data_IF_801673662289
#
_entry.id   IF_801673662289
#
_cell.length_a   1.000
_cell.length_b   1.000
_cell.length_c   1.000
_cell.angle_alpha   90.00
_cell.angle_beta   90.00
_cell.angle_gamma   90.00
#
_symmetry.space_group_name_H-M   'P 1'
#
loop_
_entity.id
_entity.type
_entity.pdbx_description
1 polymer ?
#
# COMPACT_ATOMS: atom_id res chain seq x y z
N UNK A 1 -4.24 4.26 -4.69
CA UNK A 1 -5.30 4.89 -6.48
C UNK A 1 -5.98 3.03 -7.07
N UNK A 2 -5.25 2.22 -7.43
CA UNK A 2 -5.75 1.46 -8.36
C UNK A 2 -6.75 0.84 -7.72
N UNK A 3 -6.93 0.52 -6.32
CA UNK A 3 -7.86 -0.05 -5.46
C UNK A 3 -8.73 0.72 -5.19
N UNK A 4 -8.58 1.74 -5.40
CA UNK A 4 -9.90 3.23 -5.31
C UNK A 4 -10.92 2.81 -6.35
N UNK A 5 -9.96 2.94 -7.52
CA UNK A 5 -10.95 2.92 -9.15
C UNK A 5 -11.17 1.71 -9.30
N UNK A 6 -11.20 0.56 -8.74
CA UNK A 6 -11.59 -1.10 -8.42
C UNK A 6 -13.04 -0.80 -7.78
N UNK A 7 -13.28 0.05 -6.62
CA UNK A 7 -14.57 -0.40 -5.66
C UNK A 7 -15.59 0.87 -6.80
N UNK A 8 -15.24 1.49 -7.41
CA UNK A 8 -15.87 2.43 -8.29
C UNK A 8 -16.62 1.54 -9.28
N UNK A 9 -15.81 0.71 -9.82
CA UNK A 9 -15.83 -0.07 -11.23
C UNK A 9 -16.72 -1.63 -11.03
N UNK A 10 -16.63 -1.61 -10.00
CA UNK A 10 -17.09 -3.16 -9.48
C UNK A 10 -18.47 -2.94 -8.16
N UNK A 11 -17.81 -2.65 -7.52
CA UNK A 11 -18.54 -1.97 -6.32
C UNK A 11 -19.85 -1.90 -6.17
N UNK A 12 -21.00 -1.19 -5.12
CA UNK A 12 -21.94 -0.73 -5.61
C UNK A 12 -22.22 -0.11 -6.10
N UNK A 13 -21.44 1.08 -6.10
CA UNK A 13 -21.47 2.37 -6.73
C UNK A 13 -22.00 2.47 -8.24
N UNK A 14 -20.57 1.49 -9.10
CA UNK A 14 -20.94 1.02 -10.20
C UNK A 14 -21.91 0.97 -11.05
N UNK A 15 -23.07 0.92 -10.44
CA UNK A 15 -25.00 1.21 -10.38
C UNK A 15 -25.04 2.40 -11.05
N UNK A 16 -24.40 3.19 -10.12
CA UNK A 16 -24.60 5.14 -10.05
C UNK A 16 -23.80 5.46 -11.14
N UNK A 17 -22.48 4.87 -11.62
CA UNK A 17 -22.09 5.46 -12.91
C UNK A 17 -22.54 5.28 -14.21
N UNK A 18 -24.25 5.00 -14.13
CA UNK A 18 -24.69 4.79 -16.02
C UNK A 18 -25.13 6.53 -15.83
N UNK A 19 -24.00 6.50 -16.52
CA UNK A 19 -24.48 8.04 -17.35
C UNK A 19 -25.22 8.02 -19.06
N UNK A 20 -25.98 8.95 -19.00
CA UNK A 20 -26.87 7.99 -20.81
C UNK A 20 -25.79 8.91 -22.20
N UNK A 21 -25.41 7.86 -22.90
CA UNK A 21 -24.41 8.17 -24.18
C UNK A 21 -22.91 7.88 -23.54
N UNK A 22 -22.51 7.03 -22.95
CA UNK A 22 -21.09 6.84 -22.25
C UNK A 22 -19.80 7.36 -23.06
N UNK A 23 -20.69 6.92 -24.52
CA UNK A 23 -19.24 7.05 -25.66
C UNK A 23 -18.84 8.82 -25.94
N UNK A 24 -19.94 9.56 -25.35
CA UNK A 24 -19.77 11.23 -25.64
C UNK A 24 -18.42 11.55 -24.93
N UNK A 25 -18.46 10.71 -23.48
CA UNK A 25 -17.55 11.19 -22.24
C UNK A 25 -16.48 10.40 -22.73
N UNK A 26 -16.23 9.58 -23.77
CA UNK A 26 -15.14 8.40 -23.35
C UNK A 26 -15.03 7.42 -22.80
N UNK A 27 -16.07 7.60 -22.10
CA UNK A 27 -16.35 6.40 -20.84
C UNK A 27 -16.77 4.97 -21.04
N UNK A 28 -15.75 4.29 -21.12
CA UNK A 28 -15.63 3.17 -21.49
C UNK A 28 -15.13 1.67 -20.53
N UNK A 29 -16.34 1.71 -19.20
CA UNK A 29 -15.96 1.03 -18.18
C UNK A 29 -15.63 -0.31 -18.23
N UNK A 30 -15.90 -0.95 -19.09
CA UNK A 30 -15.73 -2.46 -19.58
C UNK A 30 -14.11 -2.46 -20.13
N UNK A 31 -13.48 -1.69 -21.01
CA UNK A 31 -12.06 -1.52 -20.77
C UNK A 31 -10.99 -1.19 -19.95
N UNK A 32 -11.98 0.09 -19.15
CA UNK A 32 -11.23 -0.04 -17.89
C UNK A 32 -11.01 -0.33 -16.84
N UNK A 33 -11.61 -1.29 -17.08
CA UNK A 33 -12.19 -2.73 -15.78
C UNK A 33 -11.29 -3.64 -16.57
N UNK A 34 -10.72 -4.07 -17.71
CA UNK A 34 -10.05 -5.12 -18.09
C UNK A 34 -8.48 -4.79 -18.05
N UNK A 35 -8.36 -3.50 -18.48
CA UNK A 35 -6.99 -2.90 -18.07
C UNK A 35 -6.54 -2.80 -16.63
N UNK A 36 -7.02 -2.68 -15.79
CA UNK A 36 -7.32 -2.52 -14.43
C UNK A 36 -6.90 -3.82 -14.04
N UNK A 37 -7.28 -4.76 -14.34
CA UNK A 37 -7.38 -6.02 -14.03
C UNK A 37 -6.12 -6.66 -14.88
N UNK A 38 -5.86 -6.51 -15.41
CA UNK A 38 -4.66 -6.81 -16.41
C UNK A 38 -3.11 -6.33 -15.49
N UNK A 39 -3.23 -5.07 -14.98
CA UNK A 39 -2.84 -4.62 -14.25
C UNK A 39 -2.12 -5.06 -12.70
N UNK A 40 -2.97 -5.55 -12.31
CA UNK A 40 -3.27 -6.24 -11.00
C UNK A 40 -3.00 -7.87 -11.47
N UNK A 41 -2.96 -8.16 -12.73
CA UNK A 41 -2.65 -9.57 -12.75
C UNK A 41 -0.85 -9.24 -13.26
N UNK A 42 -0.51 -8.77 -13.83
CA UNK A 42 0.81 -8.10 -13.72
C UNK A 42 1.55 -8.32 -12.53
N UNK A 43 1.25 -7.88 -11.19
CA UNK A 43 2.56 -7.45 -10.75
C UNK A 43 1.62 -8.28 -9.20
N UNK A 44 0.85 -9.06 -9.68
CA UNK A 44 -0.14 -10.46 -8.87
C UNK A 44 1.52 -10.83 -7.63
N UNK A 45 2.55 -11.48 -8.42
CA UNK A 45 3.07 -11.73 -7.61
C UNK A 45 4.66 -11.11 -6.85
N UNK A 46 4.52 -9.47 -7.05
CA UNK A 46 4.84 -8.41 -6.31
C UNK A 46 5.13 -8.27 -4.93
N UNK A 47 5.74 -8.52 -3.77
CA UNK A 47 5.36 -8.80 -2.26
C UNK A 47 4.90 -6.87 -2.14
N UNK A 48 5.93 -6.00 -2.97
CA UNK A 48 5.76 -5.14 -2.91
C UNK A 48 4.57 -4.37 -3.08
N UNK A 49 3.86 -4.98 -3.95
CA UNK A 49 2.48 -4.69 -4.68
C UNK A 49 1.20 -5.31 -3.65
N UNK A 50 1.56 -6.39 -3.66
CA UNK A 50 0.60 -7.39 -2.78
C UNK A 50 0.41 -6.57 -1.09
N UNK A 51 1.53 -6.28 -0.49
CA UNK A 51 1.84 -5.03 0.41
C UNK A 51 1.03 -3.87 0.52
N UNK A 52 1.30 -2.99 -0.15
CA UNK A 52 0.51 -1.91 -0.81
C UNK A 52 -0.91 -1.48 -1.43
N UNK A 53 -1.71 -2.50 -1.51
CA UNK A 53 -3.19 -3.19 -1.31
C UNK A 53 -3.72 -3.46 -0.39
N UNK A 54 -2.82 -4.28 0.15
CA UNK A 54 -3.63 -4.22 1.29
C UNK A 54 -3.36 -3.44 2.76
N UNK A 55 -2.70 -2.33 2.87
CA UNK A 55 -2.74 -1.26 3.00
C UNK A 55 -3.53 -0.02 2.10
N UNK A 56 -4.57 -0.33 1.35
CA UNK A 56 -5.03 0.94 1.06
C UNK A 56 -6.01 1.54 1.20
N UNK A 57 -6.40 0.58 2.23
CA UNK A 57 -8.09 0.81 2.62
C UNK A 57 -8.83 0.39 2.36
N UNK A 58 -8.79 0.04 0.73
CA UNK A 58 -9.76 0.13 -0.23
C UNK A 58 -9.45 -1.53 -0.45
N UNK A 59 -8.92 -2.26 0.33
CA UNK A 59 -9.32 -3.90 0.17
C UNK A 59 -9.95 -4.30 0.75
N UNK A 60 -10.68 -5.37 0.36
CA UNK A 60 -12.09 -6.64 0.62
C UNK A 60 -11.97 -7.60 0.39
N UNK A 61 -12.01 -8.63 0.64
CA UNK A 61 -12.52 -9.94 0.28
C UNK A 61 -13.06 -10.21 -0.55
N UNK A 62 -14.30 -9.29 -0.71
CA UNK A 62 -15.84 -9.56 -1.13
C UNK A 62 -15.04 -8.72 -2.52
N UNK A 63 -14.68 -7.37 -2.20
CA UNK A 63 -14.49 -6.78 -3.63
C UNK A 63 -13.71 -7.78 -4.36
N UNK A 64 -12.74 -8.10 -4.27
CA UNK A 64 -11.64 -9.16 -4.99
C UNK A 64 -12.59 -10.43 -5.46
N UNK A 65 -13.62 -10.71 -5.11
CA UNK A 65 -14.26 -12.14 -5.37
C UNK A 65 -15.00 -11.69 -6.62
N UNK A 66 -15.75 -10.05 -6.27
CA UNK A 66 -16.84 -9.93 -7.29
C UNK A 66 -16.56 -9.40 -8.35
N UNK A 67 -15.01 -9.08 -8.22
CA UNK A 67 -14.32 -8.60 -9.25
C UNK A 67 -13.69 -9.91 -10.02
N UNK A 68 -13.31 -10.94 -9.32
CA UNK A 68 -12.90 -12.30 -10.53
C UNK A 68 -14.11 -12.76 -11.22
N UNK A 69 -15.37 -12.74 -9.90
CA UNK A 69 -16.58 -13.51 -10.95
C UNK A 69 -16.75 -12.88 -11.96
N UNK A 70 -16.60 -11.01 -12.00
CA UNK A 70 -17.00 -10.21 -13.30
C UNK A 70 -15.92 -10.50 -14.14
N UNK A 71 -14.61 -10.64 -13.86
CA UNK A 71 -13.57 -10.49 -14.99
C UNK A 71 -14.29 -12.58 -15.74
N UNK A 72 -13.93 -13.38 -14.83
CA UNK A 72 -14.84 -14.77 -15.73
C UNK A 72 -15.97 -14.15 -16.71
N UNK A 73 -17.02 -13.66 -16.50
CA UNK A 73 -18.16 -13.52 -16.53
C UNK A 73 -18.35 -12.81 -18.27
N UNK A 74 -17.43 -11.60 -17.91
CA UNK A 74 -17.34 -11.14 -19.24
C UNK A 74 -16.03 -11.30 -20.58
N UNK A 75 -15.32 -12.46 -19.53
CA UNK A 75 -13.94 -12.40 -20.32
C UNK A 75 -13.02 -11.50 -20.69
N UNK A 76 -12.85 -11.04 -19.83
CA UNK A 76 -11.88 -9.78 -19.48
C UNK A 76 -10.33 -10.50 -19.86
N UNK A 77 -9.86 -11.05 -19.06
CA UNK A 77 -8.24 -11.39 -18.66
C UNK A 77 -8.54 -13.01 -19.92
N UNK A 78 -6.90 -12.81 -20.41
CA UNK A 78 -6.61 -14.17 -21.12
C UNK A 78 -6.61 -15.23 -19.62
N UNK A 79 -7.30 -16.57 -20.58
CA UNK A 79 -7.38 -17.51 -20.16
C UNK A 79 -5.71 -18.63 -20.47
N UNK A 80 -5.43 -18.34 -21.59
CA UNK A 80 -4.22 -18.81 -22.41
C UNK A 80 -2.98 -18.73 -20.88
N UNK A 81 -2.71 -19.83 -21.38
CA UNK A 81 -1.23 -19.54 -20.05
C UNK A 81 -0.20 -19.11 -20.71
N UNK A 82 0.14 -18.12 -20.37
CA UNK A 82 1.84 -17.35 -20.41
C UNK A 82 2.46 -18.31 -20.39
N UNK A 83 3.89 -18.73 -21.78
CA UNK A 83 4.86 -19.58 -22.03
C UNK A 83 5.85 -19.04 -20.45
N UNK A 84 6.10 -17.76 -20.43
CA UNK A 84 6.85 -16.86 -19.59
C UNK A 84 6.53 -17.50 -18.05
N UNK A 85 5.43 -17.72 -17.71
CA UNK A 85 4.95 -17.87 -15.93
C UNK A 85 4.33 -18.97 -15.82
N UNK A 86 4.12 -19.98 -16.85
CA UNK A 86 3.53 -21.12 -16.65
C UNK A 86 2.24 -21.08 -15.93
N UNK A 87 1.37 -19.41 -16.27
CA UNK A 87 -0.04 -19.27 -15.57
C UNK A 87 -0.45 -18.52 -16.19
N UNK A 88 -1.86 -18.30 -16.31
CA UNK A 88 -2.88 -17.31 -16.96
C UNK A 88 -2.61 -15.96 -16.15
N UNK A 89 -3.32 -15.10 -16.91
CA UNK A 89 -3.46 -13.67 -16.30
C UNK A 89 -4.56 -13.71 -15.37
N UNK A 90 -5.63 -14.54 -16.04
CA UNK A 90 -6.70 -15.24 -14.94
C UNK A 90 -6.17 -15.57 -13.61
N UNK A 91 -5.41 -16.49 -13.37
CA UNK A 91 -4.89 -17.72 -12.60
C UNK A 91 -3.82 -16.72 -11.99
N UNK A 92 -3.37 -15.83 -12.17
CA UNK A 92 -2.67 -14.51 -11.18
C UNK A 92 -3.39 -13.85 -10.69
N UNK A 93 -4.44 -13.66 -11.35
CA UNK A 93 -5.57 -12.39 -10.66
C UNK A 93 -6.17 -13.44 -9.42
N UNK A 94 -6.47 -14.71 -9.71
CA UNK A 94 -7.18 -15.53 -8.95
C UNK A 94 -6.22 -15.57 -7.44
N UNK A 95 -4.96 -15.92 -7.51
CA UNK A 95 -4.31 -16.03 -6.59
C UNK A 95 -3.89 -14.68 -5.77
N UNK A 96 -3.98 -13.63 -5.92
CA UNK A 96 -3.75 -11.82 -5.63
C UNK A 96 -4.24 -12.09 -4.44
N UNK A 97 -5.92 -12.01 -4.28
CA UNK A 97 -6.63 -12.01 -2.68
C UNK A 97 -6.04 -12.91 -1.89
N UNK A 98 -5.38 -13.72 -1.95
CA UNK A 98 -5.33 -14.79 -1.39
C UNK A 98 -3.79 -14.14 -0.70
N UNK A 99 -2.72 -14.06 -1.71
CA UNK A 99 -1.66 -13.13 -1.25
C UNK A 99 -1.83 -11.65 -0.38
N UNK A 100 -2.76 -11.04 -0.65
CA UNK A 100 -2.92 -10.12 -0.21
C UNK A 100 -3.53 -10.25 0.85
N UNK A 101 -4.48 -10.76 1.42
CA UNK A 101 -4.91 -11.57 2.80
C UNK A 101 -3.61 -11.79 3.75
N UNK A 102 -2.60 -12.86 3.35
CA UNK A 102 -1.37 -12.92 4.34
C UNK A 102 -0.73 -11.38 4.33
N UNK A 103 -0.48 -10.49 3.32
CA UNK A 103 -0.12 -8.95 3.79
C UNK A 103 -1.02 -8.86 4.66
N UNK A 104 -2.23 -8.15 4.80
CA UNK A 104 -2.92 -7.91 5.79
C UNK A 104 -2.93 -8.03 6.71
N UNK A 105 -2.53 -9.66 7.05
CA UNK A 105 -2.63 -9.86 8.88
C UNK A 105 -1.65 -9.62 8.93
N UNK A 106 -0.13 -9.57 8.48
CA UNK A 106 1.60 -9.13 8.70
C UNK A 106 0.88 -7.50 9.33
N UNK A 107 0.43 -6.89 8.06
CA UNK A 107 0.01 -5.33 8.73
C UNK A 107 -0.62 -5.11 9.90
N UNK A 108 -1.54 -5.63 10.27
CA UNK A 108 -2.29 -5.51 11.52
C UNK A 108 -1.86 -6.20 12.43
N UNK A 109 -1.15 -7.32 12.67
CA UNK A 109 0.21 -7.93 13.49
C UNK A 109 1.01 -6.90 13.79
N UNK A 110 1.23 -6.00 13.02
CA UNK A 110 2.67 -5.14 12.79
C UNK A 110 1.98 -3.81 13.53
N UNK A 111 1.42 -3.50 13.27
CA UNK A 111 -0.09 -2.41 14.00
C UNK A 111 0.00 -2.53 14.87
N UNK A 112 -0.88 -3.72 15.74
CA UNK A 112 -1.05 -4.23 17.09
C UNK A 112 0.41 -4.37 17.78
N UNK A 113 1.49 -4.24 16.95
CA UNK A 113 2.49 -4.47 17.79
C UNK A 113 3.43 -3.28 18.08
N UNK A 114 2.70 -2.15 17.36
CA UNK A 114 3.52 -1.07 17.32
C UNK A 114 2.32 0.14 18.04
N UNK A 115 1.31 -0.04 18.22
CA UNK A 115 0.14 0.46 18.71
C UNK A 115 0.55 1.14 19.93
N UNK A 116 1.70 0.55 20.87
CA UNK A 116 2.00 0.77 22.59
C UNK A 116 3.46 1.69 22.04
N UNK A 117 3.82 1.76 20.73
CA UNK A 117 4.97 2.46 21.06
C UNK A 117 5.14 3.41 21.49
N UNK A 118 5.99 3.84 22.56
CA UNK A 118 6.64 5.02 22.64
C UNK A 118 6.36 6.43 21.71
N UNK A 119 6.34 7.67 22.05
CA UNK A 119 5.82 8.79 21.50
C UNK A 119 7.09 9.14 20.50
N UNK A 120 8.39 8.92 21.49
CA UNK A 120 9.53 8.79 20.28
C UNK A 120 10.04 7.90 18.91
N UNK A 121 9.24 7.02 19.22
CA UNK A 121 9.51 6.29 18.01
C UNK A 121 8.50 6.23 16.91
N UNK A 122 7.52 7.34 17.28
CA UNK A 122 6.69 7.96 16.16
C UNK A 122 7.30 9.02 15.55
N UNK A 123 6.60 9.30 13.97
CA UNK A 123 7.04 10.29 12.88
C UNK A 123 5.98 11.61 13.71
N UNK A 124 6.67 12.56 13.87
CA UNK A 124 5.69 13.78 14.39
C UNK A 124 4.91 14.86 13.36
N UNK A 125 5.00 14.15 11.87
CA UNK A 125 3.77 14.35 11.08
C UNK A 125 3.05 13.65 10.87
N UNK A 126 2.72 12.07 10.79
CA UNK A 126 2.01 10.91 10.21
C UNK A 126 1.68 10.13 11.80
N UNK A 127 2.18 10.55 12.87
CA UNK A 127 1.89 9.93 14.01
C UNK A 127 1.66 7.97 13.97
N UNK A 128 2.92 7.76 13.04
CA UNK A 128 2.97 6.74 12.68
C UNK A 128 4.17 5.86 13.09
N UNK A 129 4.75 4.67 13.72
CA UNK A 129 5.96 4.01 13.82
C UNK A 129 6.88 4.47 12.75
N UNK A 130 7.94 4.94 12.72
CA UNK A 130 9.49 5.51 11.71
C UNK A 130 9.72 3.87 11.73
N UNK A 131 10.56 3.91 10.35
CA UNK A 131 11.05 2.60 10.05
C UNK A 131 12.48 2.87 9.35
N UNK A 132 12.43 3.92 8.73
CA UNK A 132 13.45 4.49 8.67
C UNK A 132 14.33 6.17 9.58
N UNK A 133 14.20 6.32 10.87
CA UNK A 133 14.40 7.86 11.37
C UNK A 133 15.53 7.96 10.82
N UNK A 134 15.52 9.69 10.55
CA UNK A 134 16.03 10.82 10.20
C UNK A 134 16.09 11.83 10.50
N UNK A 135 17.46 12.29 11.21
CA UNK A 135 17.62 13.64 12.10
C UNK A 135 17.64 14.44 11.19
N UNK A 136 16.63 15.86 11.30
CA UNK A 136 16.81 17.23 10.36
C UNK A 136 18.15 18.04 10.94
N UNK A 137 18.84 18.75 10.20
CA UNK A 137 19.89 19.08 11.35
C UNK A 137 19.72 20.49 11.21
N UNK A 138 18.69 21.14 10.83
CA UNK A 138 17.96 22.81 10.74
C UNK A 138 17.12 22.81 12.10
N UNK A 139 16.28 21.92 12.23
CA UNK A 139 15.48 21.92 13.43
C UNK A 139 15.53 20.46 14.86
N UNK A 140 16.70 19.91 14.34
CA UNK A 140 17.11 18.62 15.40
C UNK A 140 16.04 17.31 15.58
N UNK A 141 14.47 17.87 15.10
CA UNK A 141 13.82 16.92 14.56
C UNK A 141 13.96 15.78 14.13
N UNK A 142 13.64 14.20 14.24
CA UNK A 142 13.58 13.21 13.89
C UNK A 142 12.61 12.66 13.57
N UNK A 143 12.39 12.29 12.07
CA UNK A 143 11.00 12.31 11.12
C UNK A 143 11.43 10.95 10.53
N UNK A 144 10.71 9.95 9.80
CA UNK A 144 10.82 9.27 9.08
C UNK A 144 11.12 9.57 7.53
N UNK A 145 12.65 9.00 6.87
CA UNK A 145 12.72 9.39 5.60
C UNK A 145 11.55 9.19 4.68
N UNK A 146 10.82 8.58 4.77
CA UNK A 146 9.56 8.47 3.27
C UNK A 146 9.08 9.37 3.68
N UNK A 147 8.51 9.94 4.69
CA UNK A 147 7.49 11.32 5.40
C UNK A 147 8.70 12.66 4.58
N UNK A 148 9.80 13.16 5.02
CA UNK A 148 10.60 14.29 4.42
C UNK A 148 10.95 13.66 3.18
N UNK A 149 10.82 12.97 2.78
CA UNK A 149 11.42 12.94 1.43
C UNK A 149 10.13 13.27 0.52
N UNK A 150 8.89 12.89 0.68
CA UNK A 150 7.76 12.99 0.27
C UNK A 150 7.50 14.81 0.42
N UNK A 151 7.44 15.50 1.41
CA UNK A 151 7.17 17.12 1.88
C UNK A 151 8.81 17.43 1.15
N UNK A 152 9.53 17.12 1.00
CA UNK A 152 10.66 17.70 -0.07
C UNK A 152 10.34 17.92 -1.52
N UNK A 153 9.95 16.86 -1.80
CA UNK A 153 9.04 16.54 -3.61
C UNK A 153 8.27 18.54 -3.65
N UNK A 154 7.46 18.58 -2.62
CA UNK A 154 6.39 19.48 -2.72
C UNK A 154 7.16 21.11 -2.19
N UNK A 155 7.93 20.60 -1.10
CA UNK A 155 8.64 22.02 -0.44
C UNK A 155 9.82 21.95 -0.17
N UNK A 156 10.95 22.49 -0.49
CA UNK A 156 12.19 22.30 0.01
C UNK A 156 12.72 23.22 1.29
N UNK A 157 11.68 23.00 2.10
CA UNK A 157 12.04 23.62 3.65
C UNK A 157 11.63 22.63 4.48
N UNK A 158 12.36 22.69 5.66
CA UNK A 158 12.13 21.81 7.24
C UNK A 158 10.51 22.17 7.41
N UNK A 159 10.00 20.95 7.41
CA UNK A 159 8.12 21.14 8.28
C UNK A 159 7.90 22.09 9.45
N UNK A 160 9.45 21.77 10.39
CA UNK A 160 8.98 22.79 11.71
C UNK A 160 9.74 23.97 11.95
N UNK A 161 10.58 24.48 10.85
CA UNK A 161 11.00 25.84 11.46
C UNK A 161 11.41 26.51 9.54
N UNK A 162 10.61 25.80 8.83
CA UNK A 162 11.15 26.66 7.31
C UNK A 162 12.19 27.02 6.93
N UNK A 163 13.01 26.59 7.16
CA UNK A 163 14.36 26.87 6.69
C UNK A 163 14.51 25.94 5.35
N UNK A 164 15.67 25.82 4.29
CA UNK A 164 15.89 25.20 3.79
C UNK A 164 16.64 24.62 3.92
N UNK A 165 16.47 22.93 3.43
CA UNK A 165 17.00 21.74 3.64
C UNK A 165 16.84 20.56 2.45
N UNK A 166 17.69 20.22 2.21
CA UNK A 166 17.52 19.04 0.98
C UNK A 166 17.76 17.61 1.46
N UNK A 167 17.31 16.77 0.67
CA UNK A 167 17.56 15.38 1.34
C UNK A 167 18.59 14.93 1.88
N UNK A 168 19.85 15.36 0.84
CA UNK A 168 21.17 14.86 1.25
C UNK A 168 21.93 15.29 2.38
N UNK A 169 21.34 16.50 3.15
CA UNK A 169 21.02 17.14 4.53
C UNK A 169 21.00 16.12 5.45
N UNK A 170 19.70 15.43 5.40
CA UNK A 170 19.11 15.12 6.47
C UNK A 170 20.37 13.36 6.74
N UNK A 171 20.50 13.22 8.29
CA UNK A 171 21.45 11.83 8.78
C UNK A 171 20.60 11.18 9.23
N UNK A 172 21.05 9.43 9.20
CA UNK A 172 20.54 8.71 9.96
C UNK A 172 20.50 8.66 11.30
N UNK A 173 19.44 8.54 11.68
CA UNK A 173 19.20 8.49 13.25
C UNK A 173 19.35 7.22 14.33
N UNK A 174 20.95 6.53 14.10
CA UNK A 174 20.88 5.22 13.78
C UNK A 174 20.81 5.05 15.78
N UNK A 175 21.01 5.56 16.45
CA UNK A 175 20.79 5.45 17.95
C UNK A 175 19.36 4.94 18.31
N UNK A 176 18.44 6.04 17.57
CA UNK A 176 17.09 5.76 17.62
C UNK A 176 16.54 4.43 17.50
N UNK A 177 17.05 4.26 15.83
CA UNK A 177 16.49 2.91 15.34
C UNK A 177 17.48 1.77 16.10
N UNK A 178 18.25 1.62 16.47
CA UNK A 178 18.64 0.85 17.50
C UNK A 178 17.59 0.62 18.49
N UNK A 179 17.53 1.71 18.61
CA UNK A 179 16.30 1.43 20.36
C UNK A 179 15.24 0.81 20.11
N UNK A 180 14.53 1.45 19.01
CA UNK A 180 13.50 1.01 17.90
C UNK A 180 13.46 -0.86 17.86
N UNK A 181 14.77 -0.74 17.02
CA UNK A 181 14.85 -2.52 17.08
C UNK A 181 14.83 -3.36 17.87
N UNK A 182 15.69 -2.56 18.92
CA UNK A 182 15.36 -3.81 20.06
C UNK A 182 14.46 -3.85 21.02
N UNK A 183 13.13 -2.72 21.02
CA UNK A 183 12.11 -3.02 21.46
C UNK A 183 10.87 -3.35 20.41
N UNK A 184 11.49 -3.29 19.43
CA UNK A 184 10.46 -4.46 18.37
C UNK A 184 10.46 -6.11 18.61
N UNK A 185 12.10 -6.16 19.11
CA UNK A 185 12.51 -7.47 19.35
C UNK A 185 12.09 -8.00 20.31
N UNK A 186 11.91 -7.13 21.46
CA UNK A 186 11.44 -7.47 23.28
C UNK A 186 10.14 -8.13 22.83
N UNK A 187 9.17 -6.97 22.25
CA UNK A 187 7.55 -7.07 22.08
C UNK A 187 7.33 -8.26 21.11
N UNK A 188 8.46 -9.09 20.14
CA UNK A 188 7.95 -10.02 19.38
C UNK A 188 8.51 -11.45 19.97
N UNK A 189 9.11 -11.24 21.05
CA UNK A 189 9.63 -12.33 21.80
C UNK A 189 8.55 -12.55 22.82
N UNK A 190 7.86 -11.39 23.73
CA UNK A 190 6.86 -11.76 24.38
C UNK A 190 5.51 -12.40 23.34
N UNK A 191 5.56 -11.82 22.75
CA UNK A 191 4.24 -12.41 21.46
C UNK A 191 4.37 -14.07 21.18
N UNK A 192 5.39 -14.51 21.23
CA UNK A 192 5.82 -15.78 21.16
C UNK A 192 6.00 -16.50 22.68
N UNK A 193 6.18 -16.16 23.15
CA UNK A 193 6.09 -16.66 24.77
C UNK A 193 4.64 -17.04 25.31
N UNK A 194 4.09 -16.24 24.77
CA UNK A 194 2.13 -16.27 25.05
C UNK A 194 1.46 -16.97 24.19
N UNK A 195 2.04 -17.78 23.28
CA UNK A 195 1.48 -18.65 22.45
C UNK A 195 1.93 -20.52 22.46
#
# INVERSE_FOLDING_TARGET
MLMHVLTKLVGSKGLELKVDNPETYNFRPREMLRDLCSIFASFASAPEFQLECAKSGYYSADLMEKTIRTCKKLNLLDSATSTVLGMSQMELFESLPSHIALQSINVQDDEALTNDAPDEFLDPLMCTFMKDPVLLPTSDNIIDRSTITQHLLNDPHDPFNRKDLTIDMVVPAVELKNRMDAWMQEKRALVKGQK
#
